data_IF_272248163614
#
_entry.id   IF_272248163614
#
_cell.length_a   1.000
_cell.length_b   1.000
_cell.length_c   1.000
_cell.angle_alpha   90.00
_cell.angle_beta   90.00
_cell.angle_gamma   90.00
#
_symmetry.space_group_name_H-M   'P 1'
#
loop_
_entity.id
_entity.type
_entity.pdbx_description
1 polymer ?
#
# COMPACT_ATOMS: atom_id res chain seq x y z
N UNK A 1 -31.61 5.95 19.97
CA UNK A 1 -31.73 4.23 20.32
C UNK A 1 -30.33 4.19 19.97
N UNK A 2 -29.35 3.87 19.44
CA UNK A 2 -28.00 3.78 19.04
C UNK A 2 -26.81 3.87 20.12
N UNK A 3 -27.03 5.36 20.59
CA UNK A 3 -25.87 5.82 21.65
C UNK A 3 -26.84 5.23 22.88
N UNK A 4 -28.28 4.81 23.14
CA UNK A 4 -28.78 4.34 24.59
C UNK A 4 -28.10 2.62 24.79
N UNK A 5 -28.22 2.17 23.70
CA UNK A 5 -27.57 0.36 23.90
C UNK A 5 -26.12 0.34 24.13
N UNK A 6 -25.45 1.04 23.25
CA UNK A 6 -23.77 1.56 23.23
C UNK A 6 -23.67 1.75 24.84
N UNK A 7 -24.52 2.84 26.11
CA UNK A 7 -24.36 3.11 27.04
C UNK A 7 -24.55 2.37 27.98
N UNK A 8 -25.67 1.23 27.67
CA UNK A 8 -26.14 -0.36 28.13
C UNK A 8 -24.95 -1.45 28.09
N UNK A 9 -23.75 -1.12 27.25
CA UNK A 9 -23.11 -2.27 26.87
C UNK A 9 -23.98 -3.19 26.41
N UNK A 10 -25.15 -3.09 25.47
CA UNK A 10 -25.73 -3.61 24.95
C UNK A 10 -25.11 -3.49 23.54
N UNK A 11 -23.68 -4.21 23.65
CA UNK A 11 -23.59 -3.87 21.84
C UNK A 11 -23.60 -4.57 20.97
N UNK A 12 -24.40 -6.11 21.15
CA UNK A 12 -24.63 -6.49 20.12
C UNK A 12 -25.97 -6.44 19.55
N UNK A 13 -26.85 -5.52 20.15
CA UNK A 13 -28.14 -5.24 19.89
C UNK A 13 -27.94 -3.99 18.69
N UNK A 14 -26.60 -3.15 19.64
CA UNK A 14 -26.35 -1.68 18.86
C UNK A 14 -25.76 -2.33 17.48
N UNK A 15 -25.02 -2.83 17.62
CA UNK A 15 -24.35 -3.82 16.27
C UNK A 15 -25.35 -4.35 15.47
N UNK A 16 -26.37 -4.81 15.68
CA UNK A 16 -27.58 -5.09 14.93
C UNK A 16 -28.25 -4.25 14.33
N UNK A 17 -28.44 -3.23 14.35
CA UNK A 17 -28.99 -2.24 14.64
C UNK A 17 -28.13 -1.11 13.62
N UNK A 18 -27.13 -1.04 13.37
CA UNK A 18 -26.16 -0.69 12.50
C UNK A 18 -26.23 -1.47 11.13
N UNK A 19 -26.36 -2.89 11.37
CA UNK A 19 -26.13 -3.38 10.23
C UNK A 19 -27.56 -4.05 9.36
N UNK A 20 -28.76 -3.19 9.94
CA UNK A 20 -30.18 -3.50 9.21
C UNK A 20 -30.28 -3.60 8.06
N UNK A 21 -31.19 -3.15 7.73
CA UNK A 21 -31.57 -3.74 6.04
C UNK A 21 -31.23 -3.55 4.58
N UNK A 22 -30.68 -2.07 5.17
CA UNK A 22 -29.73 -1.27 3.84
C UNK A 22 -28.47 -1.67 3.82
N UNK A 23 -27.83 -2.10 4.81
CA UNK A 23 -26.31 -2.57 4.76
C UNK A 23 -25.70 -1.38 4.66
N UNK A 24 -26.37 0.42 4.50
CA UNK A 24 -25.44 1.74 4.76
C UNK A 24 -25.44 2.64 5.62
N UNK A 25 -24.58 2.45 6.78
CA UNK A 25 -24.45 3.49 7.91
C UNK A 25 -24.93 5.03 6.89
N UNK A 26 -26.12 5.42 7.36
CA UNK A 26 -26.11 7.08 7.29
C UNK A 26 -24.95 7.89 7.61
N UNK A 27 -25.33 9.43 7.14
CA UNK A 27 -24.00 10.25 7.51
C UNK A 27 -23.95 10.69 9.28
N UNK A 28 -25.63 10.91 9.61
CA UNK A 28 -25.21 10.99 11.10
C UNK A 28 -25.02 9.53 12.15
N UNK A 29 -25.30 8.49 11.60
CA UNK A 29 -24.99 7.43 12.23
C UNK A 29 -23.19 7.64 12.56
N UNK A 30 -22.55 8.08 10.98
CA UNK A 30 -20.91 7.56 11.22
C UNK A 30 -20.69 9.03 12.14
N UNK A 31 -21.00 10.00 12.17
CA UNK A 31 -20.08 10.98 12.95
C UNK A 31 -20.49 10.64 14.68
N UNK A 32 -22.19 9.95 14.85
CA UNK A 32 -22.01 9.52 16.42
C UNK A 32 -21.39 8.22 16.49
N UNK A 33 -21.29 7.11 15.48
CA UNK A 33 -19.98 6.24 15.95
C UNK A 33 -18.84 6.82 16.08
N UNK A 34 -17.95 7.54 15.19
CA UNK A 34 -17.12 8.37 15.73
C UNK A 34 -16.94 8.91 16.73
N UNK A 35 -17.73 9.95 17.55
CA UNK A 35 -17.85 10.22 19.13
C UNK A 35 -18.01 8.82 20.14
N UNK A 36 -18.09 8.16 19.65
CA UNK A 36 -18.90 6.60 20.19
C UNK A 36 -17.48 5.83 20.34
N UNK A 37 -17.09 5.22 19.13
CA UNK A 37 -15.99 4.51 19.62
C UNK A 37 -14.30 5.54 19.88
N UNK A 38 -14.58 6.97 19.80
CA UNK A 38 -13.64 8.04 20.43
C UNK A 38 -13.44 7.97 22.02
N UNK A 39 -14.85 7.73 22.81
CA UNK A 39 -14.79 7.24 23.69
C UNK A 39 -14.79 6.45 24.62
N UNK A 40 -15.05 5.37 23.75
CA UNK A 40 -13.87 4.17 23.92
C UNK A 40 -12.92 4.40 24.39
N UNK A 41 -12.12 4.82 23.55
CA UNK A 41 -10.49 4.94 23.46
C UNK A 41 -9.81 6.30 24.66
N UNK A 42 -10.73 6.78 25.11
CA UNK A 42 -10.38 7.48 26.05
C UNK A 42 -11.01 6.88 27.52
N UNK A 43 -11.97 6.23 27.84
CA UNK A 43 -11.78 5.62 29.21
C UNK A 43 -11.15 4.01 28.78
N UNK A 44 -10.24 3.54 27.82
CA UNK A 44 -9.00 2.53 27.81
C UNK A 44 -10.14 1.63 27.64
N UNK A 45 -11.36 1.44 27.37
CA UNK A 45 -12.13 0.29 27.09
C UNK A 45 -11.62 -0.63 25.55
N UNK A 46 -9.95 -1.11 25.70
CA UNK A 46 -9.64 -1.34 24.37
C UNK A 46 -10.29 -2.72 24.05
N UNK A 47 -10.37 -3.40 24.76
CA UNK A 47 -10.86 -4.98 23.77
C UNK A 47 -12.15 -4.46 23.74
N UNK A 48 -13.33 -3.80 23.96
CA UNK A 48 -14.18 -3.81 23.83
C UNK A 48 -14.52 -2.60 22.15
N UNK A 49 -13.34 -2.04 22.30
CA UNK A 49 -13.21 -0.79 20.93
C UNK A 49 -12.52 -2.16 19.74
N UNK A 50 -11.37 -2.73 20.02
CA UNK A 50 -11.31 -3.87 19.23
C UNK A 50 -12.19 -4.53 18.16
N UNK A 51 -13.16 -4.70 19.43
CA UNK A 51 -14.58 -6.10 18.72
C UNK A 51 -15.36 -4.89 17.94
N UNK A 52 -15.46 -3.63 18.09
CA UNK A 52 -16.08 -2.89 17.44
C UNK A 52 -15.83 -2.32 16.18
N UNK A 53 -14.62 -2.17 16.30
CA UNK A 53 -14.11 -1.99 14.89
C UNK A 53 -13.67 -3.30 14.12
N UNK A 54 -13.48 -4.41 14.55
CA UNK A 54 -13.34 -5.25 13.70
C UNK A 54 -14.76 -5.54 13.13
N UNK A 55 -16.11 -5.53 14.01
CA UNK A 55 -17.60 -5.70 13.30
C UNK A 55 -17.77 -4.40 12.45
N UNK A 56 -17.34 -3.34 12.74
CA UNK A 56 -18.14 -2.44 11.69
C UNK A 56 -16.70 -2.30 10.11
N UNK A 57 -15.83 -3.09 10.54
CA UNK A 57 -15.00 -3.10 8.60
C UNK A 57 -15.93 -3.13 7.86
N UNK A 58 -16.97 -4.06 7.69
CA UNK A 58 -17.82 -4.53 6.60
C UNK A 58 -18.57 -3.37 6.01
N UNK A 59 -19.19 -2.36 6.94
CA UNK A 59 -19.70 -1.41 7.02
C UNK A 59 -19.12 -0.05 6.68
N UNK A 60 -17.83 -0.49 6.50
CA UNK A 60 -16.65 0.56 6.19
C UNK A 60 -16.40 1.06 4.78
N UNK A 61 -16.87 -0.86 4.53
CA UNK A 61 -16.28 -0.06 2.43
C UNK A 61 -17.33 0.69 1.67
N UNK A 62 -16.29 1.73 0.64
CA UNK A 62 -17.14 2.33 0.09
C UNK A 62 -17.92 3.13 0.86
N UNK A 63 -16.91 4.27 1.64
CA UNK A 63 -17.14 5.32 2.63
C UNK A 63 -15.83 6.17 2.29
N UNK A 64 -15.86 7.43 2.51
CA UNK A 64 -15.31 8.45 1.98
C UNK A 64 -13.78 8.52 2.89
N UNK A 65 -12.81 9.00 2.25
CA UNK A 65 -11.33 8.94 2.93
C UNK A 65 -11.44 9.66 4.14
N UNK A 66 -12.27 10.59 4.62
CA UNK A 66 -12.20 10.88 5.87
C UNK A 66 -12.24 10.27 7.16
N UNK A 67 -13.39 9.78 6.34
CA UNK A 67 -14.06 8.88 7.77
C UNK A 67 -13.40 7.59 7.43
N UNK A 68 -12.62 7.13 6.84
CA UNK A 68 -11.80 5.70 6.69
C UNK A 68 -10.38 6.13 7.10
N UNK A 69 -9.81 7.63 7.41
CA UNK A 69 -8.63 8.05 8.02
C UNK A 69 -9.32 7.92 9.56
N UNK A 70 -10.16 8.55 10.01
CA UNK A 70 -10.71 8.44 11.43
C UNK A 70 -10.63 6.95 11.84
N UNK A 71 -11.71 5.88 11.47
CA UNK A 71 -11.27 4.79 11.31
C UNK A 71 -9.89 3.91 11.75
N UNK A 72 -9.33 4.22 11.00
CA UNK A 72 -7.29 3.48 10.74
C UNK A 72 -7.27 4.19 11.64
N UNK A 73 -7.09 5.57 12.03
CA UNK A 73 -6.24 6.20 13.45
C UNK A 73 -7.13 5.28 14.64
N UNK A 74 -8.36 4.88 14.98
CA UNK A 74 -8.75 4.19 15.88
C UNK A 74 -8.02 2.47 16.31
N UNK A 75 -7.79 2.24 14.84
CA UNK A 75 -6.92 0.78 15.21
C UNK A 75 -5.52 1.13 15.40
N UNK A 76 -4.60 2.15 14.60
CA UNK A 76 -3.71 2.31 16.04
C UNK A 76 -3.44 2.73 17.31
N UNK A 77 -4.43 3.13 17.50
CA UNK A 77 -4.76 3.20 19.17
C UNK A 77 -4.71 2.02 19.66
N UNK A 78 -5.73 0.98 19.30
CA UNK A 78 -5.86 0.11 19.52
C UNK A 78 -4.86 -0.91 19.39
N UNK A 79 -3.86 -0.89 18.71
CA UNK A 79 -2.45 -1.84 18.31
C UNK A 79 -1.43 -0.99 19.56
N UNK A 80 -1.31 0.24 19.57
CA UNK A 80 -0.52 0.38 20.25
C UNK A 80 -0.84 -0.06 22.03
N UNK A 81 -1.86 -0.31 22.26
CA UNK A 81 -2.25 -1.20 23.89
C UNK A 81 -2.31 -2.22 23.48
N UNK A 82 -2.61 -2.85 22.78
CA UNK A 82 -3.25 -4.62 22.45
C UNK A 82 -2.60 -4.68 20.97
N UNK A 83 -1.03 -5.08 20.89
CA UNK A 83 -0.38 -5.57 19.83
C UNK A 83 -0.13 -6.28 18.64
N UNK A 84 -1.08 -7.86 19.51
CA UNK A 84 -2.06 -8.95 18.82
C UNK A 84 -2.70 -8.45 18.33
N UNK A 85 -4.17 -7.22 18.05
CA UNK A 85 -4.49 -7.05 17.40
C UNK A 85 -4.41 -6.41 15.59
N UNK A 86 -2.45 -5.99 15.79
CA UNK A 86 -1.99 -5.79 14.27
C UNK A 86 -2.62 -6.67 13.21
N UNK A 87 -2.57 -7.83 13.47
CA UNK A 87 -3.22 -8.85 11.84
C UNK A 87 -4.62 -8.72 11.56
N UNK A 88 -5.22 -8.17 12.25
CA UNK A 88 -6.60 -7.72 12.36
C UNK A 88 -6.79 -6.54 11.85
N UNK A 89 -5.97 -5.22 11.92
CA UNK A 89 -6.19 -4.48 11.64
C UNK A 89 -5.61 -4.47 10.32
N UNK A 90 -4.66 -5.10 9.56
CA UNK A 90 -4.29 -5.11 8.05
C UNK A 90 -5.22 -5.95 7.34
N UNK A 91 -5.86 -7.14 7.80
CA UNK A 91 -6.48 -7.79 7.13
C UNK A 91 -8.12 -7.08 6.97
N UNK A 92 -8.53 -6.09 8.09
CA UNK A 92 -9.43 -4.65 8.04
C UNK A 92 -9.05 -4.23 7.18
N UNK A 93 -7.95 -3.64 6.68
CA UNK A 93 -7.56 -2.34 6.11
C UNK A 93 -7.53 -2.71 4.49
N UNK A 94 -6.88 -4.32 4.49
CA UNK A 94 -6.83 -4.76 3.29
C UNK A 94 -8.51 -4.89 2.69
N UNK A 95 -9.06 -5.51 3.48
CA UNK A 95 -10.46 -5.87 2.60
C UNK A 95 -11.48 -4.58 2.61
N UNK A 96 -11.02 -3.60 3.24
CA UNK A 96 -11.55 -1.85 2.68
C UNK A 96 -11.10 -1.51 1.28
N UNK A 97 -9.54 -2.17 0.51
CA UNK A 97 -9.40 -1.44 -0.96
C UNK A 97 -10.85 -1.83 -1.96
N UNK A 98 -10.19 -1.20 -3.13
CA UNK A 98 -9.47 -0.27 -3.20
C UNK A 98 -9.75 0.98 -2.11
N UNK A 99 -10.87 1.33 -1.30
CA UNK A 99 -11.07 3.03 -0.98
C UNK A 99 -10.16 3.02 0.30
N UNK A 100 -9.64 2.29 0.75
CA UNK A 100 -8.36 2.39 1.85
C UNK A 100 -7.25 2.22 1.00
N UNK A 101 -6.87 2.53 -0.23
CA UNK A 101 -5.48 2.22 -0.86
C UNK A 101 -4.42 2.96 -0.35
N UNK A 102 -4.77 4.77 0.06
CA UNK A 102 -3.31 5.55 0.58
C UNK A 102 -3.57 5.43 1.74
N UNK A 103 -4.59 4.73 2.75
CA UNK A 103 -4.37 4.43 4.39
C UNK A 103 -3.32 3.67 4.55
N UNK A 104 -4.26 2.50 3.37
CA UNK A 104 -3.25 1.26 3.84
C UNK A 104 -1.62 1.33 3.37
N UNK A 105 -1.53 2.00 1.95
CA UNK A 105 0.06 2.43 1.56
C UNK A 105 1.13 3.03 2.64
N UNK A 106 0.22 4.37 3.14
CA UNK A 106 0.91 5.10 4.23
C UNK A 106 1.36 4.21 5.44
N UNK A 107 0.30 3.56 5.97
CA UNK A 107 0.67 2.57 6.98
C UNK A 107 1.40 1.46 6.74
N UNK A 108 1.78 1.09 5.27
CA UNK A 108 2.74 0.37 5.23
C UNK A 108 3.90 0.72 5.14
N UNK A 109 4.17 1.58 4.30
CA UNK A 109 5.55 2.88 4.43
C UNK A 109 5.54 2.76 6.23
N UNK A 110 4.89 3.26 7.26
CA UNK A 110 5.21 3.53 8.36
C UNK A 110 5.92 2.40 9.00
N UNK A 111 5.23 1.46 8.74
CA UNK A 111 5.43 -0.08 9.29
C UNK A 111 6.71 -0.88 9.03
N UNK A 112 7.39 -0.21 7.68
CA UNK A 112 8.91 -0.35 7.28
C UNK A 112 8.23 -2.31 6.44
N UNK A 113 7.14 -2.31 6.13
CA UNK A 113 6.10 -3.03 5.52
C UNK A 113 6.71 -3.10 4.11
N UNK A 114 7.79 -2.78 3.31
CA UNK A 114 8.20 -2.38 1.99
C UNK A 114 7.85 -3.31 1.05
N UNK A 115 8.01 -4.29 1.44
CA UNK A 115 7.44 -5.63 -0.18
C UNK A 115 6.27 -5.61 -0.47
N UNK A 116 5.34 -5.81 0.36
CA UNK A 116 4.02 -5.66 0.49
C UNK A 116 3.41 -4.10 0.00
N UNK A 117 4.16 -3.23 0.18
CA UNK A 117 3.73 -2.05 -0.34
C UNK A 117 3.95 -1.82 -1.82
N UNK A 118 5.19 -2.62 -2.55
CA UNK A 118 5.54 -3.26 -3.60
C UNK A 118 4.22 -3.87 -3.98
N UNK A 119 4.02 -4.85 -3.43
CA UNK A 119 3.03 -6.09 -3.92
C UNK A 119 1.65 -5.17 -4.04
N UNK A 120 1.34 -4.17 -3.75
CA UNK A 120 0.13 -3.32 -3.71
C UNK A 120 0.48 -2.35 -5.01
N UNK A 121 1.48 -1.57 -4.68
CA UNK A 121 1.66 -1.01 -6.42
C UNK A 121 1.65 -1.85 -7.51
N UNK A 122 2.51 -3.36 -7.37
CA UNK A 122 2.60 -3.87 -8.63
C UNK A 122 1.26 -4.14 -9.35
N UNK A 123 0.07 -4.78 -8.52
CA UNK A 123 -1.32 -5.23 -8.28
C UNK A 123 -2.12 -4.02 -9.10
N UNK A 124 -1.99 -2.76 -8.58
CA UNK A 124 -2.78 -1.40 -9.12
C UNK A 124 -1.61 -1.14 -10.84
N UNK A 125 -0.94 -1.67 -10.72
CA UNK A 125 -0.30 -1.90 -12.47
C UNK A 125 0.59 -0.20 -12.08
N UNK A 126 0.94 0.41 -10.99
CA UNK A 126 1.59 1.31 -10.90
C UNK A 126 3.31 1.20 -11.28
N UNK A 127 4.03 2.18 -11.70
CA UNK A 127 5.21 1.75 -12.40
C UNK A 127 6.23 3.16 -11.86
N UNK A 128 7.55 2.81 -11.18
CA UNK A 128 8.42 3.61 -11.14
C UNK A 128 8.88 4.64 -11.19
N UNK A 129 7.91 4.96 -12.40
CA UNK A 129 8.10 6.49 -13.08
C UNK A 129 6.60 7.22 -12.58
N UNK A 130 6.09 6.87 -11.97
CA UNK A 130 4.84 7.94 -11.34
C UNK A 130 5.34 8.42 -10.04
N UNK A 131 6.37 7.84 -8.93
CA UNK A 131 7.12 7.93 -8.09
C UNK A 131 8.33 9.07 -8.30
N UNK A 132 8.60 9.74 -7.33
CA UNK A 132 9.63 10.94 -7.09
C UNK A 132 10.73 10.06 -6.58
N UNK A 133 11.81 10.29 -7.08
CA UNK A 133 12.99 9.60 -6.63
C UNK A 133 12.76 9.83 -4.57
N UNK A 134 12.30 10.79 -3.84
CA UNK A 134 12.35 11.15 -2.67
C UNK A 134 11.25 9.95 -2.16
N UNK A 135 10.28 9.88 -2.49
CA UNK A 135 8.91 8.99 -2.21
C UNK A 135 9.85 7.53 -2.64
N UNK A 136 10.38 7.07 -3.06
CA UNK A 136 11.07 5.61 -3.11
C UNK A 136 12.29 5.75 -2.04
N UNK A 137 13.04 6.93 -1.87
CA UNK A 137 14.13 7.01 -1.09
C UNK A 137 14.58 5.88 -0.08
N UNK A 138 13.68 5.89 0.87
CA UNK A 138 13.35 5.05 2.47
C UNK A 138 13.16 3.74 1.43
N UNK A 139 13.20 3.19 0.63
CA UNK A 139 12.53 1.79 -0.01
C UNK A 139 14.23 1.64 -0.33
N UNK A 140 14.72 2.05 -1.16
CA UNK A 140 15.79 2.72 -1.35
C UNK A 140 16.97 1.90 -0.49
N UNK A 141 16.95 2.72 0.76
CA UNK A 141 17.59 2.94 1.77
C UNK A 141 17.57 1.35 2.49
N UNK A 142 16.07 0.92 3.05
CA UNK A 142 15.98 -0.18 4.02
C UNK A 142 15.54 -1.43 3.20
N UNK A 143 14.63 -1.61 2.09
CA UNK A 143 14.55 -2.35 1.54
C UNK A 143 14.65 -2.81 0.18
N UNK A 144 16.21 -2.38 -0.59
CA UNK A 144 16.54 -2.04 -1.68
C UNK A 144 16.40 -3.31 -2.98
N UNK A 145 16.16 -4.46 -1.88
CA UNK A 145 15.70 -5.89 -3.03
C UNK A 145 13.97 -5.60 -3.47
N UNK A 146 13.35 -5.10 -2.53
CA UNK A 146 11.89 -5.15 -2.74
C UNK A 146 11.18 -4.16 -4.28
N UNK A 147 12.19 -3.35 -4.31
CA UNK A 147 12.44 -2.82 -5.64
C UNK A 147 12.59 -3.57 -7.22
N UNK A 148 13.77 -4.17 -6.97
CA UNK A 148 14.22 -5.35 -8.20
C UNK A 148 12.76 -5.63 -8.75
N UNK A 149 11.76 -6.19 -8.29
CA UNK A 149 10.35 -6.41 -9.43
C UNK A 149 9.79 -5.54 -9.98
N UNK A 150 9.13 -4.01 -9.20
CA UNK A 150 9.23 -3.20 -9.64
C UNK A 150 9.95 -2.63 -10.93
N UNK A 151 11.24 -2.28 -10.71
CA UNK A 151 12.17 -1.94 -11.87
C UNK A 151 12.13 -2.96 -13.34
N UNK A 152 12.61 -4.09 -12.79
CA UNK A 152 12.46 -4.82 -13.72
C UNK A 152 11.69 -5.21 -14.48
N UNK A 153 9.77 -5.27 -14.06
CA UNK A 153 8.77 -5.54 -14.89
C UNK A 153 8.84 -4.15 -15.51
N UNK A 154 9.05 -3.03 -15.34
CA UNK A 154 8.71 -1.93 -15.88
C UNK A 154 9.25 -1.61 -16.90
N UNK A 155 10.88 -1.84 -16.98
CA UNK A 155 11.98 -1.77 -18.19
C UNK A 155 10.94 -2.82 -19.25
N UNK A 156 11.01 -4.21 -18.92
CA UNK A 156 10.45 -4.62 -20.14
C UNK A 156 9.10 -4.57 -20.66
N UNK A 157 8.24 -3.96 -19.53
CA UNK A 157 7.02 -3.14 -20.33
C UNK A 157 7.17 -1.96 -21.41
N UNK A 158 8.67 -0.87 -21.16
CA UNK A 158 8.59 0.07 -21.59
C UNK A 158 9.57 -0.49 -23.12
N UNK A 159 9.90 -1.78 -23.15
CA UNK A 159 10.97 -2.36 -24.00
C UNK A 159 9.78 -2.67 -24.93
N UNK A 160 8.68 -3.35 -24.60
CA UNK A 160 7.49 -3.80 -25.31
C UNK A 160 6.96 -2.67 -26.20
N UNK A 161 6.77 -1.62 -25.57
CA UNK A 161 6.17 -0.14 -26.25
C UNK A 161 6.86 -0.16 -27.75
N UNK A 162 8.27 -0.38 -27.87
CA UNK A 162 8.52 -0.18 -29.34
C UNK A 162 8.91 0.86 -29.96
N UNK A 163 9.02 2.09 -28.69
CA UNK A 163 8.89 3.04 -29.76
C UNK A 163 10.53 3.98 -29.04
N UNK A 164 10.80 5.14 -29.14
CA UNK A 164 11.65 5.66 -29.06
C UNK A 164 11.62 6.22 -27.69
N UNK A 165 10.52 6.77 -27.46
CA UNK A 165 10.76 7.33 -25.64
C UNK A 165 10.45 6.23 -24.83
N UNK A 166 10.20 5.35 -25.23
CA UNK A 166 9.94 4.48 -24.44
C UNK A 166 11.21 3.30 -24.02
N UNK A 167 11.97 3.46 -25.12
CA UNK A 167 12.91 2.67 -24.84
C UNK A 167 14.57 3.79 -23.75
N UNK A 168 13.65 5.58 -23.89
CA UNK A 168 14.73 5.94 -23.25
C UNK A 168 14.12 6.05 -21.75
N UNK A 169 12.56 5.81 -21.81
CA UNK A 169 12.29 5.30 -19.84
C UNK A 169 12.91 3.91 -19.50
N UNK A 170 12.73 2.78 -20.29
CA UNK A 170 13.87 1.75 -19.94
C UNK A 170 15.09 2.00 -19.37
N UNK A 171 16.28 2.90 -20.28
CA UNK A 171 16.84 3.45 -20.25
C UNK A 171 17.18 3.96 -18.50
N UNK A 172 16.75 4.77 -18.59
CA UNK A 172 16.74 5.57 -17.08
C UNK A 172 16.35 4.25 -15.62
N UNK A 173 15.36 3.44 -16.27
CA UNK A 173 15.24 2.86 -14.98
C UNK A 173 16.17 1.54 -15.23
N UNK A 174 16.97 1.05 -16.00
CA UNK A 174 18.02 0.34 -16.48
C UNK A 174 19.43 0.99 -15.18
N UNK A 175 19.52 1.95 -15.16
CA UNK A 175 20.45 2.99 -14.82
C UNK A 175 20.12 2.90 -13.41
N UNK A 176 18.85 2.80 -12.66
CA UNK A 176 18.33 2.75 -11.90
C UNK A 176 18.30 1.50 -11.01
N UNK A 177 18.04 0.46 -11.74
CA UNK A 177 18.87 -1.08 -11.54
C UNK A 177 19.98 -1.25 -11.25
N UNK A 178 21.02 -0.85 -12.41
CA UNK A 178 22.62 -1.33 -11.37
C UNK A 178 22.88 -0.22 -10.37
N UNK A 179 22.21 0.61 -9.97
CA UNK A 179 22.67 1.41 -8.69
C UNK A 179 22.17 0.37 -7.58
N UNK A 180 20.72 -0.34 -7.50
CA UNK A 180 20.55 -0.71 -6.36
C UNK A 180 20.95 -2.37 -6.54
N UNK A 181 21.51 -2.90 -7.55
CA UNK A 181 22.33 -3.98 -7.40
C UNK A 181 23.91 -3.57 -7.00
N UNK A 182 24.08 -2.63 -6.97
CA UNK A 182 25.41 -2.15 -6.51
C UNK A 182 25.31 -1.84 -5.17
N UNK A 183 24.18 -1.21 -4.48
CA UNK A 183 23.69 -0.92 -3.54
C UNK A 183 23.92 -2.31 -2.26
N UNK A 184 23.59 -3.35 -3.23
CA UNK A 184 23.07 -4.54 -2.38
C UNK A 184 24.30 -5.38 -2.47
N UNK A 185 25.57 -4.77 -3.27
CA UNK A 185 26.93 -5.70 -3.30
C UNK A 185 26.53 -7.02 -4.33
N UNK A 186 25.59 -6.66 -5.55
CA UNK A 186 25.47 -7.74 -6.62
C UNK A 186 25.49 -7.84 -7.62
N UNK A 187 27.01 -6.46 -7.82
CA UNK A 187 27.11 -6.43 -9.49
C UNK A 187 27.44 -7.48 -10.39
N UNK A 188 27.81 -8.53 -9.67
CA UNK A 188 28.05 -10.16 -10.50
C UNK A 188 26.44 -10.03 -11.20
N UNK A 189 25.41 -10.11 -10.38
CA UNK A 189 23.92 -10.58 -11.03
C UNK A 189 23.51 -9.42 -11.91
N UNK A 190 24.06 -8.05 -11.38
CA UNK A 190 23.76 -7.47 -12.76
C UNK A 190 24.47 -7.70 -13.90
N UNK A 191 25.25 -7.77 -13.96
CA UNK A 191 26.07 -7.99 -15.30
C UNK A 191 25.37 -9.13 -16.05
N UNK A 192 25.22 -10.05 -15.18
CA UNK A 192 24.71 -11.45 -15.62
C UNK A 192 23.40 -10.84 -16.31
N UNK A 193 22.41 -10.23 -15.55
CA UNK A 193 21.50 -9.63 -15.87
C UNK A 193 21.49 -9.24 -17.24
N UNK A 194 22.16 -8.08 -17.31
CA UNK A 194 22.10 -6.93 -18.05
C UNK A 194 22.77 -7.76 -19.27
N UNK A 195 23.84 -8.87 -19.39
CA UNK A 195 24.13 -9.14 -20.88
C UNK A 195 23.42 -10.15 -21.60
N UNK A 196 21.91 -10.58 -20.52
CA UNK A 196 20.83 -11.79 -21.60
C UNK A 196 19.91 -10.71 -21.90
N UNK A 197 19.47 -9.42 -21.20
CA UNK A 197 18.52 -8.20 -21.32
C UNK A 197 18.90 -7.93 -23.05
N UNK A 198 20.26 -7.57 -23.18
CA UNK A 198 20.96 -6.84 -24.51
C UNK A 198 21.25 -8.13 -25.61
N UNK A 199 21.00 -9.40 -25.62
CA UNK A 199 20.96 -10.62 -25.94
C UNK A 199 19.95 -10.59 -26.19
N UNK A 200 18.57 -10.38 -25.71
CA UNK A 200 17.25 -10.91 -25.75
C UNK A 200 16.93 -9.68 -26.82
N UNK A 201 17.25 -8.61 -26.44
CA UNK A 201 17.10 -7.42 -27.43
C UNK A 201 18.07 -7.00 -28.53
N UNK A 202 18.90 -7.27 -29.00
CA UNK A 202 20.05 -7.03 -29.92
C UNK A 202 19.62 -6.83 -31.26
N UNK A 203 18.00 -7.46 -31.59
CA UNK A 203 17.48 -7.32 -33.06
C UNK A 203 17.10 -5.57 -32.53
N UNK A 204 16.54 -4.62 -31.35
CA UNK A 204 15.69 -3.85 -31.57
C UNK A 204 16.69 -2.41 -31.32
N UNK A 205 17.50 -2.18 -32.62
CA UNK A 205 19.14 -1.60 -32.78
C UNK A 205 18.51 0.38 -32.75
N UNK A 206 16.84 0.27 -32.47
CA UNK A 206 17.04 2.16 -31.83
C UNK A 206 16.73 2.06 -30.33
N UNK A 207 16.90 0.65 -29.97
CA UNK A 207 17.21 0.10 -28.26
C UNK A 207 18.48 0.13 -28.13
N UNK A 208 19.39 -0.73 -28.76
CA UNK A 208 20.78 -0.55 -28.73
C UNK A 208 21.85 1.08 -28.83
N UNK A 209 20.97 1.89 -29.83
CA UNK A 209 21.76 2.91 -29.84
C UNK A 209 21.21 3.96 -28.03
N UNK A 210 19.93 3.81 -27.65
CA UNK A 210 19.73 4.13 -26.67
C UNK A 210 20.49 3.79 -25.26
N UNK A 211 20.94 2.56 -25.23
CA UNK A 211 21.61 1.76 -24.51
C UNK A 211 23.00 2.58 -24.06
N UNK A 212 23.43 2.50 -25.53
CA UNK A 212 25.45 2.84 -25.38
C UNK A 212 25.15 4.64 -25.45
N UNK A 213 24.18 5.11 -25.21
CA UNK A 213 24.32 6.61 -25.16
C UNK A 213 23.94 6.92 -23.83
N UNK A 214 23.26 5.68 -22.89
CA UNK A 214 23.00 5.53 -21.32
C UNK A 214 24.02 5.37 -20.94
N UNK A 215 25.26 5.13 -21.79
CA UNK A 215 26.83 4.22 -20.87
C UNK A 215 26.24 2.99 -20.03
N UNK A 216 25.48 2.19 -20.42
CA UNK A 216 25.18 1.08 -19.82
C UNK A 216 25.54 0.05 -20.22
N UNK A 217 26.53 0.16 -21.72
CA UNK A 217 26.80 -1.04 -22.44
C UNK A 217 28.93 -0.34 -22.08
#
# INVERSE_FOLDING_TARGET
>A
MLRMLFGLNDDDRALALLAGESGRLGSAHVAQLSEMLGELARREEWQRLLRWLTELGPLMSGRRLRELETYAGLWDAVVAKLPEAEPRMWETLESLLPSSQSIYESRLLAAGRYEEWIDIQLSFGREPLDYRATELAPLEKEAPHALLPFYHQAVERYVAMKNRASYKSAVKLLKRLAKLYKKMKREERWIEFYELFELRHSRLRALQEELRKGKLS
#
